data_IF_050290426614
#
_entry.id   IF_050290426614
#
_cell.length_a   1.000
_cell.length_b   1.000
_cell.length_c   1.000
_cell.angle_alpha   90.00
_cell.angle_beta   90.00
_cell.angle_gamma   90.00
#
_symmetry.space_group_name_H-M   'P 1'
#
loop_
_entity.id
_entity.type
_entity.pdbx_description
1 polymer ?
#
# COMPACT_ATOMS: atom_id res chain seq x y z
N UNK A 1 32.47 -39.25 -14.74
CA UNK A 1 32.82 -37.26 -15.38
C UNK A 1 32.52 -36.43 -14.36
N UNK A 2 31.71 -36.01 -13.38
CA UNK A 2 31.76 -34.78 -12.14
C UNK A 2 32.57 -35.17 -11.10
N UNK A 3 32.95 -36.54 -10.80
CA UNK A 3 33.60 -36.54 -10.07
C UNK A 3 35.37 -36.53 -10.34
N UNK A 4 35.75 -36.78 -11.63
CA UNK A 4 36.82 -37.37 -11.75
C UNK A 4 37.48 -35.76 -12.88
N UNK A 5 36.53 -34.58 -12.97
CA UNK A 5 36.60 -32.84 -13.01
C UNK A 5 36.71 -32.58 -11.94
N UNK A 6 36.18 -33.04 -11.06
CA UNK A 6 36.65 -32.47 -9.06
C UNK A 6 38.03 -33.11 -8.47
N UNK A 7 38.51 -33.97 -8.84
CA UNK A 7 40.14 -34.49 -9.31
C UNK A 7 40.76 -33.44 -9.97
N UNK A 8 40.64 -33.26 -10.96
CA UNK A 8 41.54 -32.80 -11.50
C UNK A 8 41.67 -31.38 -11.33
N UNK A 9 40.61 -30.54 -10.58
CA UNK A 9 40.41 -29.27 -10.21
C UNK A 9 41.43 -29.38 -9.22
N UNK A 10 41.37 -30.29 -7.89
CA UNK A 10 41.90 -30.67 -7.06
C UNK A 10 43.05 -30.62 -7.15
N UNK A 11 43.57 -31.73 -8.00
CA UNK A 11 44.90 -31.46 -8.57
C UNK A 11 45.80 -30.54 -8.95
N UNK A 12 45.12 -29.59 -9.29
CA UNK A 12 45.08 -28.38 -10.29
C UNK A 12 45.91 -27.04 -9.03
N UNK A 13 44.74 -27.11 -8.22
CA UNK A 13 44.88 -26.38 -6.72
C UNK A 13 45.87 -26.56 -6.38
N UNK A 14 47.03 -28.02 -5.99
CA UNK A 14 47.77 -28.77 -5.02
C UNK A 14 48.82 -28.21 -5.79
N UNK A 15 49.10 -28.54 -6.77
CA UNK A 15 50.44 -28.24 -7.91
C UNK A 15 50.69 -26.34 -8.14
N UNK A 16 49.84 -25.58 -7.58
CA UNK A 16 49.75 -24.26 -8.00
C UNK A 16 50.18 -23.53 -6.17
N UNK A 17 50.16 -24.23 -5.04
CA UNK A 17 50.65 -24.29 -3.88
C UNK A 17 49.37 -23.57 -3.33
N UNK A 18 48.14 -23.23 -3.90
CA UNK A 18 46.82 -22.30 -3.74
C UNK A 18 46.20 -23.53 -3.14
N UNK A 19 45.82 -24.94 -2.99
CA UNK A 19 45.48 -25.73 -2.51
C UNK A 19 44.80 -24.73 -0.62
N UNK A 20 46.04 -24.81 -0.21
CA UNK A 20 45.89 -23.99 1.57
C UNK A 20 45.17 -22.29 1.71
N UNK A 21 45.37 -22.02 0.55
CA UNK A 21 44.32 -20.47 0.35
C UNK A 21 43.32 -20.79 0.09
N UNK A 22 42.91 -21.84 -0.76
CA UNK A 22 41.29 -21.94 -0.90
C UNK A 22 40.48 -22.85 0.30
N UNK A 23 41.60 -23.58 1.12
CA UNK A 23 41.17 -24.70 2.09
C UNK A 23 41.12 -23.17 3.39
N UNK A 24 42.13 -22.58 3.33
CA UNK A 24 41.72 -21.01 4.43
C UNK A 24 40.60 -20.27 4.03
N UNK A 25 40.42 -19.95 2.73
CA UNK A 25 39.23 -19.18 2.44
C UNK A 25 37.86 -19.53 2.70
N UNK A 26 37.98 -21.20 2.25
CA UNK A 26 36.44 -22.00 2.67
C UNK A 26 36.74 -22.47 4.27
N UNK A 27 37.83 -22.46 4.86
CA UNK A 27 37.36 -22.33 6.33
C UNK A 27 37.40 -21.17 7.00
N UNK A 28 38.27 -20.37 6.27
CA UNK A 28 37.84 -18.55 7.34
C UNK A 28 35.57 -18.51 7.00
N UNK A 29 35.47 -18.68 5.67
CA UNK A 29 34.21 -18.37 5.54
C UNK A 29 33.00 -18.99 6.28
N UNK A 30 33.28 -20.21 6.63
CA UNK A 30 32.63 -21.18 7.40
C UNK A 30 32.81 -21.18 8.80
N UNK A 31 33.99 -20.75 9.76
CA UNK A 31 34.40 -20.53 10.88
C UNK A 31 33.64 -19.42 11.22
N UNK A 32 34.00 -17.94 10.53
CA UNK A 32 33.61 -16.89 10.87
C UNK A 32 32.19 -16.68 10.94
N UNK A 33 31.24 -17.97 10.24
CA UNK A 33 29.66 -17.58 10.23
C UNK A 33 29.14 -18.53 11.74
N UNK A 34 30.00 -19.76 11.82
CA UNK A 34 29.63 -20.71 13.08
C UNK A 34 29.87 -19.98 14.36
N UNK A 35 31.16 -19.04 14.38
CA UNK A 35 31.71 -18.57 15.48
C UNK A 35 30.91 -17.16 16.22
N UNK A 36 30.85 -16.57 15.20
CA UNK A 36 29.55 -15.14 15.26
C UNK A 36 28.50 -15.75 15.87
N UNK A 37 27.49 -16.85 14.84
CA UNK A 37 25.87 -17.13 14.81
C UNK A 37 26.15 -17.78 16.75
N UNK A 38 27.56 -18.79 17.04
CA UNK A 38 27.82 -19.43 18.41
C UNK A 38 28.25 -17.96 19.25
N UNK A 39 28.42 -17.09 19.48
CA UNK A 39 28.56 -15.78 19.76
C UNK A 39 27.47 -15.19 20.25
N UNK A 40 26.56 -15.11 19.07
CA UNK A 40 24.97 -14.90 19.33
C UNK A 40 24.38 -15.78 20.37
N UNK A 41 24.71 -17.05 19.87
CA UNK A 41 23.83 -18.06 20.81
C UNK A 41 24.27 -18.07 22.16
N UNK A 42 25.19 -17.48 22.52
CA UNK A 42 26.18 -17.33 23.90
C UNK A 42 25.59 -15.75 24.38
N UNK A 43 25.30 -15.23 24.13
CA UNK A 43 25.02 -13.46 24.48
C UNK A 43 23.62 -13.13 24.36
N UNK A 44 22.87 -14.38 23.91
CA UNK A 44 21.06 -14.04 23.19
C UNK A 44 20.53 -15.44 23.48
N UNK A 45 20.88 -16.44 24.21
CA UNK A 45 19.94 -17.52 24.67
C UNK A 45 19.11 -17.02 25.61
N UNK A 46 17.52 -17.08 25.10
CA UNK A 46 17.01 -16.18 25.54
C UNK A 46 16.11 -17.22 27.00
N UNK A 47 16.61 -16.87 27.80
CA UNK A 47 15.42 -16.86 29.38
C UNK A 47 14.59 -15.66 29.26
N UNK A 48 13.42 -16.60 28.92
CA UNK A 48 12.35 -15.77 28.41
C UNK A 48 12.12 -14.90 27.41
N UNK A 49 11.62 -15.27 26.32
CA UNK A 49 11.06 -14.62 25.70
C UNK A 49 10.05 -14.27 25.45
N UNK A 50 8.55 -14.55 26.18
CA UNK A 50 7.40 -14.82 26.42
C UNK A 50 6.89 -13.02 27.73
N UNK A 51 7.75 -12.42 28.25
CA UNK A 51 7.72 -11.13 28.70
C UNK A 51 8.14 -10.06 27.86
N UNK A 52 7.61 -9.27 27.97
CA UNK A 52 7.67 -8.00 27.15
C UNK A 52 7.73 -7.40 25.57
N UNK A 53 6.81 -8.25 24.73
CA UNK A 53 6.08 -7.90 23.59
C UNK A 53 4.91 -7.30 23.99
N UNK A 54 4.30 -7.05 24.88
CA UNK A 54 3.38 -6.95 25.52
C UNK A 54 3.75 -5.44 26.06
N UNK A 55 5.02 -4.89 26.37
CA UNK A 55 5.47 -3.54 26.93
C UNK A 55 6.25 -3.14 25.96
N UNK A 56 5.82 -3.17 24.44
CA UNK A 56 6.21 -1.89 23.17
C UNK A 56 5.28 -1.79 23.14
N UNK A 57 5.32 -0.08 23.64
CA UNK A 57 4.25 1.12 23.11
C UNK A 57 3.58 0.88 21.70
N UNK A 58 2.25 1.22 22.15
CA UNK A 58 1.69 0.77 20.81
C UNK A 58 1.56 0.23 20.18
N UNK A 59 0.99 -1.31 20.66
CA UNK A 59 0.92 -2.43 20.44
C UNK A 59 -0.20 -3.36 21.07
N UNK A 60 -0.89 -3.90 19.99
CA UNK A 60 -1.85 -4.81 20.07
C UNK A 60 -2.17 -6.32 19.37
N UNK A 61 -2.84 -7.23 20.46
CA UNK A 61 -2.14 -8.40 19.73
C UNK A 61 -3.38 -8.46 19.08
N UNK A 62 -3.30 -9.14 17.89
CA UNK A 62 -4.78 -9.64 17.12
C UNK A 62 -4.59 -10.87 16.14
N UNK A 63 -5.27 -11.38 15.46
CA UNK A 63 -5.36 -12.41 14.29
C UNK A 63 -5.00 -11.82 13.33
N UNK A 64 -3.69 -13.27 12.21
CA UNK A 64 -3.57 -12.55 10.46
C UNK A 64 -3.94 -13.93 10.07
N UNK A 65 -4.56 -13.76 8.83
CA UNK A 65 -5.13 -14.78 7.90
C UNK A 65 -6.47 -14.82 7.32
N UNK A 66 -6.85 -15.63 6.66
CA UNK A 66 -7.98 -15.85 6.25
C UNK A 66 -7.49 -17.71 6.25
N UNK A 67 -9.23 -18.29 6.36
CA UNK A 67 -8.85 -20.04 6.83
C UNK A 67 -9.14 -20.13 4.69
N UNK A 68 -8.39 -21.02 4.16
CA UNK A 68 -7.79 -21.91 5.08
C UNK A 68 -6.28 -22.06 5.60
N UNK A 69 -5.77 -20.59 5.40
CA UNK A 69 -4.26 -20.44 5.99
C UNK A 69 -3.62 -20.74 7.28
N UNK A 70 -4.73 -20.54 7.72
CA UNK A 70 -4.24 -20.49 9.50
C UNK A 70 -4.57 -19.38 9.60
N UNK A 71 -5.58 -19.22 11.27
CA UNK A 71 -5.79 -18.50 11.93
C UNK A 71 -4.10 -18.10 12.63
N UNK A 72 -3.33 -16.69 12.91
CA UNK A 72 -2.19 -16.84 13.55
C UNK A 72 -2.33 -15.77 14.65
N UNK A 73 -1.75 -15.88 15.77
CA UNK A 73 -1.85 -14.42 16.99
C UNK A 73 -0.86 -13.77 16.07
N UNK A 74 -0.67 -12.42 16.11
CA UNK A 74 0.37 -11.61 15.57
C UNK A 74 0.30 -10.34 17.10
N UNK A 75 1.56 -9.39 16.72
CA UNK A 75 1.37 -8.62 17.31
C UNK A 75 1.57 -7.30 16.46
N UNK A 76 0.46 -6.54 16.45
CA UNK A 76 0.40 -5.08 15.58
C UNK A 76 0.73 -4.24 16.43
N UNK A 77 1.08 -2.98 15.92
CA UNK A 77 1.29 -1.66 15.98
C UNK A 77 -0.20 -1.21 15.90
N UNK A 78 -0.58 -0.92 16.94
CA UNK A 78 -2.22 0.36 16.88
C UNK A 78 -1.52 1.23 16.23
N UNK A 79 -2.67 1.92 15.35
CA UNK A 79 -2.28 3.16 14.16
C UNK A 79 -4.11 3.74 14.21
N UNK A 80 -4.10 5.00 14.58
CA UNK A 80 -6.01 5.34 14.66
C UNK A 80 -6.04 5.70 13.25
N UNK A 81 -4.91 5.99 12.29
CA UNK A 81 -5.58 6.52 11.05
C UNK A 81 -4.46 5.82 10.45
N UNK A 82 -4.57 4.73 9.33
CA UNK A 82 -3.13 4.38 8.26
C UNK A 82 -3.69 4.54 7.20
N UNK A 83 -3.43 4.54 6.04
CA UNK A 83 -3.41 4.87 4.80
C UNK A 83 -2.95 3.39 4.71
N UNK A 84 -2.71 2.80 3.45
CA UNK A 84 -1.84 1.40 2.82
C UNK A 84 -0.71 2.18 2.56
N UNK A 85 -0.79 2.80 2.10
CA UNK A 85 0.62 3.67 1.81
C UNK A 85 1.69 4.18 2.89
N UNK A 86 1.08 4.63 3.96
CA UNK A 86 2.12 5.05 4.92
C UNK A 86 2.28 3.88 5.94
N UNK A 87 1.54 2.58 5.86
CA UNK A 87 2.10 1.16 6.18
C UNK A 87 3.27 0.86 5.44
N UNK A 88 3.21 0.99 3.94
CA UNK A 88 4.31 0.72 2.90
C UNK A 88 5.53 1.79 2.81
N UNK A 89 5.96 2.87 3.51
CA UNK A 89 6.56 3.77 3.65
C UNK A 89 6.87 3.38 5.06
N UNK A 90 6.21 3.06 6.75
CA UNK A 90 6.60 2.48 7.88
C UNK A 90 7.52 1.35 7.55
N UNK A 91 7.08 0.50 6.69
CA UNK A 91 7.60 -0.90 6.53
C UNK A 91 9.06 -0.51 5.37
N UNK A 92 8.85 0.47 4.74
CA UNK A 92 10.23 0.58 4.24
C UNK A 92 11.56 1.73 5.14
N UNK A 93 10.96 2.68 5.83
CA UNK A 93 11.87 2.68 6.61
C UNK A 93 12.49 2.37 7.45
N UNK A 94 11.39 1.28 8.44
CA UNK A 94 12.30 0.42 9.10
C UNK A 94 13.66 -0.38 8.34
N UNK A 95 13.46 -0.70 7.24
CA UNK A 95 13.93 -1.90 6.76
C UNK A 95 15.41 -0.90 6.63
N UNK A 96 15.33 0.07 5.71
CA UNK A 96 16.68 1.39 5.61
C UNK A 96 17.20 1.66 6.47
N UNK A 97 16.55 2.00 7.52
CA UNK A 97 16.99 2.34 8.92
C UNK A 97 17.85 0.86 9.63
N UNK A 98 17.63 -0.31 9.39
CA UNK A 98 18.12 -1.21 10.09
C UNK A 98 18.91 -1.65 9.50
N UNK A 99 19.01 -1.58 7.89
CA UNK A 99 20.04 -1.77 7.46
C UNK A 99 21.37 -0.60 7.72
N UNK A 100 20.83 0.07 7.54
CA UNK A 100 21.84 1.70 7.49
C UNK A 100 23.03 1.47 8.98
N UNK A 101 21.78 0.85 9.89
CA UNK A 101 22.53 0.96 11.14
C UNK A 101 23.33 -0.32 10.94
N UNK A 102 23.44 -1.07 10.54
CA UNK A 102 24.75 -1.54 10.34
C UNK A 102 25.57 -2.17 9.23
N UNK A 103 25.59 -0.90 8.82
CA UNK A 103 26.48 -0.17 7.32
C UNK A 103 26.59 -1.11 6.25
N UNK A 104 24.74 -1.88 5.86
CA UNK A 104 24.31 -2.18 4.64
C UNK A 104 23.99 -0.91 3.48
N UNK A 105 24.59 -0.78 3.13
CA UNK A 105 23.77 0.19 2.02
C UNK A 105 22.95 -0.40 1.03
N UNK A 106 21.94 0.51 0.89
CA UNK A 106 20.36 0.19 0.35
C UNK A 106 20.16 1.12 -0.44
N UNK A 107 19.57 0.86 -1.57
CA UNK A 107 19.38 1.47 -2.67
C UNK A 107 17.85 1.22 -3.14
N UNK A 108 17.19 2.35 -3.23
CA UNK A 108 15.90 2.59 -3.81
C UNK A 108 15.32 2.14 -4.88
N UNK A 109 14.60 1.15 -5.37
CA UNK A 109 13.91 0.63 -6.76
C UNK A 109 12.47 1.72 -6.87
N UNK A 110 12.25 1.65 -7.94
CA UNK A 110 10.48 2.38 -8.47
C UNK A 110 9.65 1.17 -7.68
N UNK A 111 8.85 1.28 -7.06
CA UNK A 111 7.81 0.70 -6.83
C UNK A 111 7.13 0.18 -8.32
N UNK A 112 7.25 -1.42 -8.53
CA UNK A 112 5.94 -2.17 -9.60
C UNK A 112 4.94 -2.58 -9.07
N UNK A 113 4.16 -2.63 -7.83
CA UNK A 113 3.29 -2.77 -7.03
C UNK A 113 2.54 -1.96 -6.32
N UNK A 114 1.32 -1.58 -6.29
CA UNK A 114 0.21 -0.87 -5.48
C UNK A 114 0.69 -0.69 -4.26
N UNK A 115 0.76 -2.07 -3.62
CA UNK A 115 0.75 -2.82 -2.45
C UNK A 115 2.52 -3.00 -1.44
N UNK A 116 3.26 -2.12 -2.02
CA UNK A 116 4.70 -2.71 -1.44
C UNK A 116 5.81 -1.67 -2.34
N UNK A 117 6.81 -1.35 -1.33
CA UNK A 117 8.03 -0.57 -2.07
C UNK A 117 8.95 -1.88 -2.20
N UNK A 118 10.22 -1.39 -2.53
CA UNK A 118 11.37 -2.64 -2.53
C UNK A 118 12.70 -1.57 -2.73
N UNK A 119 13.51 -2.33 -1.77
CA UNK A 119 14.74 -2.17 -1.73
C UNK A 119 15.72 -2.93 -2.32
N UNK A 120 16.94 -2.55 -3.33
CA UNK A 120 17.90 -3.35 -3.23
C UNK A 120 19.01 -3.61 -2.42
N UNK A 121 19.83 -4.86 -2.40
CA UNK A 121 21.23 -4.23 -1.42
C UNK A 121 22.21 -5.59 -2.34
N UNK A 122 23.23 -4.93 -1.73
CA UNK A 122 24.94 -6.23 -2.71
C UNK A 122 25.33 -6.75 -1.00
N UNK A 123 24.61 -7.63 -0.60
CA UNK A 123 25.07 -8.24 0.79
C UNK A 123 25.10 -9.76 0.86
N UNK A 124 25.27 -10.18 1.30
CA UNK A 124 25.26 -11.27 1.80
C UNK A 124 23.84 -11.36 2.82
N UNK A 125 23.41 -12.70 2.20
CA UNK A 125 21.85 -12.88 3.01
C UNK A 125 22.13 -13.05 4.31
N UNK A 126 23.41 -13.69 5.03
CA UNK A 126 23.42 -14.38 6.20
C UNK A 126 23.76 -12.68 6.94
N UNK A 127 24.42 -11.49 6.55
CA UNK A 127 25.05 -10.45 6.78
C UNK A 127 23.49 -9.72 6.93
N UNK A 128 22.73 -9.75 5.87
CA UNK A 128 21.57 -9.12 5.88
C UNK A 128 20.90 -9.63 7.13
N UNK A 129 20.42 -11.08 7.48
CA UNK A 129 19.32 -11.23 8.35
C UNK A 129 20.05 -10.74 10.18
N UNK A 130 21.61 -11.03 9.73
CA UNK A 130 22.06 -10.84 11.24
C UNK A 130 21.43 -9.11 11.73
N UNK A 131 21.81 -8.07 10.81
CA UNK A 131 21.16 -6.68 10.56
C UNK A 131 20.00 -6.42 10.88
N UNK A 132 18.68 -7.64 10.33
CA UNK A 132 17.43 -7.03 10.42
C UNK A 132 17.15 -7.77 12.31
N UNK A 133 18.29 -8.52 12.56
CA UNK A 133 17.64 -9.35 13.80
C UNK A 133 18.05 -8.61 15.19
N UNK A 134 19.29 -7.59 14.69
CA UNK A 134 20.14 -6.74 15.63
C UNK A 134 19.51 -5.52 15.37
N UNK A 135 19.02 -4.56 15.05
CA UNK A 135 18.60 -3.44 14.36
C UNK A 135 17.00 -3.21 14.08
N UNK A 136 16.26 -4.28 13.76
CA UNK A 136 14.87 -3.68 13.61
C UNK A 136 14.35 -3.94 14.87
N UNK A 137 12.87 -3.29 14.89
CA UNK A 137 11.90 -3.20 16.17
C UNK A 137 11.67 -4.54 16.23
N UNK A 138 11.27 -5.19 17.80
CA UNK A 138 11.00 -6.42 18.08
C UNK A 138 9.60 -6.98 17.73
N UNK A 139 9.28 -5.68 17.11
CA UNK A 139 7.54 -5.95 16.16
C UNK A 139 7.86 -6.44 14.85
N UNK A 140 8.98 -6.93 14.12
CA UNK A 140 9.08 -6.88 12.83
C UNK A 140 9.04 -8.35 12.81
N UNK A 141 8.66 -8.77 11.49
CA UNK A 141 8.16 -10.10 10.33
C UNK A 141 8.73 -10.15 9.59
N UNK A 142 9.25 -11.07 9.11
CA UNK A 142 9.83 -11.58 7.55
C UNK A 142 8.95 -12.37 7.26
N UNK A 143 8.68 -12.21 5.70
CA UNK A 143 8.07 -12.81 4.82
C UNK A 143 8.95 -13.65 3.62
N UNK A 144 9.46 -15.14 3.30
CA UNK A 144 10.38 -15.54 2.43
C UNK A 144 9.31 -16.45 1.54
N UNK A 145 9.55 -15.80 0.29
CA UNK A 145 8.58 -16.29 -0.89
C UNK A 145 9.88 -17.65 -1.66
N UNK A 146 9.24 -18.57 -1.59
CA UNK A 146 9.69 -19.43 -2.28
C UNK A 146 8.34 -20.73 -2.18
N UNK A 147 8.58 -21.64 -3.97
CA UNK A 147 7.86 -22.58 -4.18
C UNK A 147 8.02 -23.80 -2.96
N UNK A 148 9.47 -23.80 -2.74
CA UNK A 148 10.18 -25.34 -1.80
C UNK A 148 9.15 -24.53 0.28
N UNK A 149 9.42 -23.47 0.02
CA UNK A 149 8.61 -23.32 1.77
C UNK A 149 7.30 -23.55 2.02
N UNK A 150 6.25 -24.32 2.41
CA UNK A 150 5.48 -24.24 2.56
C UNK A 150 4.62 -22.86 3.15
N UNK A 151 3.38 -22.78 3.11
CA UNK A 151 3.22 -21.39 3.09
C UNK A 151 2.45 -21.04 4.37
N UNK A 152 2.60 -21.70 5.37
CA UNK A 152 2.59 -21.53 6.85
C UNK A 152 3.65 -21.30 7.33
N UNK A 153 5.26 -21.87 6.75
CA UNK A 153 6.28 -21.61 7.17
C UNK A 153 7.03 -20.51 6.10
N UNK A 154 5.99 -19.58 5.80
CA UNK A 154 6.86 -18.35 5.15
C UNK A 154 6.87 -17.13 5.73
N UNK A 155 6.07 -16.49 6.56
CA UNK A 155 6.14 -15.91 8.08
C UNK A 155 6.87 -16.19 8.88
N UNK A 156 7.79 -15.51 9.77
CA UNK A 156 8.26 -15.49 10.91
C UNK A 156 8.59 -14.12 11.23
N UNK A 157 8.18 -14.21 12.88
CA UNK A 157 8.58 -12.96 13.55
C UNK A 157 10.08 -13.36 13.78
N UNK A 158 10.61 -11.86 13.96
CA UNK A 158 12.24 -11.95 13.96
C UNK A 158 12.68 -12.33 15.39
N UNK A 159 12.15 -11.60 16.30
CA UNK A 159 12.41 -11.27 17.33
C UNK A 159 12.53 -12.80 18.25
N UNK A 160 11.29 -13.60 18.05
CA UNK A 160 10.60 -14.71 18.56
C UNK A 160 11.58 -16.26 17.50
N UNK A 161 11.82 -15.90 16.44
CA UNK A 161 11.98 -17.24 15.64
C UNK A 161 13.39 -17.61 15.68
N UNK A 162 13.57 -19.10 16.04
CA UNK A 162 15.06 -19.78 15.72
C UNK A 162 16.19 -19.44 14.67
N UNK A 163 17.39 -18.60 14.82
CA UNK A 163 18.04 -18.30 13.97
C UNK A 163 18.65 -19.43 12.91
N UNK A 164 18.60 -20.52 13.08
CA UNK A 164 18.53 -21.73 12.34
C UNK A 164 17.44 -21.48 11.39
N UNK A 165 16.36 -21.42 11.86
CA UNK A 165 14.81 -21.60 10.74
C UNK A 165 14.78 -20.46 10.21
N UNK A 166 15.31 -19.04 10.28
CA UNK A 166 15.07 -17.75 9.98
C UNK A 166 16.82 -18.09 8.67
N UNK A 167 17.74 -18.61 9.30
CA UNK A 167 18.85 -18.89 8.29
C UNK A 167 17.94 -20.39 7.23
N UNK A 168 17.59 -21.02 7.29
CA UNK A 168 17.32 -22.53 7.01
C UNK A 168 16.19 -21.77 5.35
N UNK A 169 14.76 -20.80 5.62
CA UNK A 169 14.19 -20.51 4.93
C UNK A 169 14.30 -19.23 4.15
N UNK A 170 15.69 -18.48 4.69
CA UNK A 170 16.03 -17.35 3.99
C UNK A 170 16.88 -17.67 3.04
N UNK A 171 17.80 -18.44 3.23
CA UNK A 171 18.49 -18.82 2.22
C UNK A 171 18.07 -19.63 0.78
N UNK A 172 17.04 -20.50 1.01
CA UNK A 172 16.28 -20.65 0.18
C UNK A 172 15.16 -20.10 -0.83
N UNK A 173 14.99 -18.87 -0.05
CA UNK A 173 13.90 -17.05 -0.57
C UNK A 173 14.78 -16.49 -0.94
N UNK A 174 14.10 -16.79 -3.33
CA UNK A 174 14.25 -15.54 -3.65
C UNK A 174 13.96 -14.33 -3.18
N UNK A 175 13.36 -14.08 -2.54
CA UNK A 175 12.47 -12.89 -2.55
C UNK A 175 12.17 -12.79 -0.71
N UNK A 176 12.42 -11.31 -0.14
CA UNK A 176 12.53 -11.22 1.51
C UNK A 176 11.38 -9.99 1.47
N UNK A 177 10.23 -10.47 2.60
CA UNK A 177 9.94 -9.12 2.07
C UNK A 177 9.68 -8.99 4.16
N UNK A 178 9.97 -7.83 4.11
CA UNK A 178 10.03 -7.01 5.83
C UNK A 178 9.41 -6.14 6.02
N UNK A 179 8.61 -6.02 7.27
CA UNK A 179 7.18 -5.89 7.38
C UNK A 179 6.72 -5.72 9.12
N UNK A 180 6.13 -4.53 9.33
CA UNK A 180 5.23 -4.89 10.61
C UNK A 180 3.65 -5.18 10.24
N UNK A 181 3.15 -5.66 11.43
CA UNK A 181 1.35 -5.67 11.36
C UNK A 181 0.78 -4.62 11.59
N UNK A 182 0.23 -3.87 11.31
CA UNK A 182 -0.37 -2.68 11.55
C UNK A 182 -2.14 -2.91 12.05
N UNK A 183 -2.26 -2.28 12.82
CA UNK A 183 -3.87 -2.61 13.19
C UNK A 183 -4.35 -1.23 13.97
N UNK A 184 -5.84 -1.11 13.40
CA UNK A 184 -6.18 -0.07 14.46
C UNK A 184 -6.79 -1.06 15.88
N UNK A 185 -7.32 0.40 16.38
CA UNK A 185 -7.35 0.11 17.85
C UNK A 185 -8.12 -1.04 17.93
N UNK A 186 -9.29 -1.28 17.33
CA UNK A 186 -10.48 -2.62 17.56
C UNK A 186 -9.54 -3.76 16.95
N UNK A 187 -8.18 -3.82 16.24
CA UNK A 187 -7.91 -5.17 15.61
C UNK A 187 -8.34 -5.53 14.37
N UNK A 188 -9.57 -4.93 13.89
CA UNK A 188 -10.24 -5.49 12.53
C UNK A 188 -9.67 -5.50 11.62
N UNK A 189 -8.92 -4.24 11.57
CA UNK A 189 -8.21 -3.66 10.12
C UNK A 189 -6.67 -3.88 10.45
N UNK A 190 -6.30 -4.83 9.56
CA UNK A 190 -4.71 -5.39 9.90
C UNK A 190 -4.22 -5.48 8.32
N UNK A 191 -3.05 -4.67 8.26
CA UNK A 191 -1.82 -4.06 7.16
C UNK A 191 -0.69 -5.45 7.62
N UNK A 192 -0.80 -6.17 6.54
CA UNK A 192 0.52 -7.39 6.74
C UNK A 192 1.75 -7.44 5.95
N UNK A 193 1.92 -8.80 5.22
CA UNK A 193 2.83 -9.11 4.46
C UNK A 193 2.86 -8.67 3.32
N UNK A 194 1.85 -8.13 2.44
CA UNK A 194 1.45 -8.21 1.65
C UNK A 194 2.07 -6.43 1.58
N UNK A 195 2.27 -6.17 2.51
CA UNK A 195 2.26 -4.36 2.38
C UNK A 195 3.80 -4.43 2.96
N UNK A 196 4.93 -5.23 3.22
CA UNK A 196 5.89 -5.65 3.54
C UNK A 196 7.41 -4.57 2.75
N UNK A 197 7.84 -4.09 2.95
CA UNK A 197 9.37 -3.70 2.42
C UNK A 197 10.12 -5.11 1.78
N UNK A 198 9.66 -4.70 0.38
CA UNK A 198 10.38 -6.22 -0.14
C UNK A 198 12.51 -6.07 -0.53
N UNK A 199 12.75 -6.70 -0.27
CA UNK A 199 14.11 -6.59 -0.32
C UNK A 199 14.62 -7.67 -1.75
N UNK A 200 15.37 -6.88 -2.97
CA UNK A 200 16.11 -7.61 -3.66
C UNK A 200 17.41 -7.73 -4.06
N UNK A 201 18.25 -8.90 -4.23
CA UNK A 201 19.15 -8.88 -3.82
C UNK A 201 20.16 -8.77 -5.27
N UNK A 202 20.38 -7.96 -5.81
CA UNK A 202 21.81 -7.43 -6.52
C UNK A 202 23.38 -8.11 -6.33
N UNK A 203 23.72 -8.42 -7.58
CA UNK A 203 24.82 -9.44 -7.27
C UNK A 203 26.04 -7.80 -7.96
N UNK A 204 27.39 -8.33 -7.30
CA UNK A 204 28.40 -7.67 -8.14
C UNK A 204 29.08 -8.22 -9.02
N UNK A 205 28.92 -8.26 -10.34
CA UNK A 205 29.51 -8.52 -11.65
C UNK A 205 31.53 -8.90 -11.10
N UNK A 206 31.99 -9.78 -11.63
CA UNK A 206 32.90 -10.34 -11.92
C UNK A 206 33.96 -9.37 -12.88
N UNK A 207 33.09 -9.24 -13.97
CA UNK A 207 34.28 -8.75 -14.89
C UNK A 207 34.34 -7.14 -15.06
N UNK A 208 33.17 -6.41 -14.70
CA UNK A 208 33.20 -5.37 -14.65
C UNK A 208 32.79 -5.13 -13.06
N UNK A 209 33.23 -3.49 -12.87
CA UNK A 209 32.93 -2.74 -11.42
C UNK A 209 31.38 -2.07 -10.97
N UNK A 210 30.38 -3.44 -11.87
CA UNK A 210 29.27 -2.92 -11.37
C UNK A 210 28.56 -3.71 -10.17
N UNK A 211 27.10 -3.69 -10.36
CA UNK A 211 26.16 -4.45 -9.62
C UNK A 211 24.99 -4.47 -10.24
N UNK A 212 24.60 -5.64 -10.12
CA UNK A 212 23.00 -6.10 -11.04
C UNK A 212 22.24 -6.51 -10.33
N UNK A 213 20.99 -6.07 -10.88
CA UNK A 213 19.64 -6.66 -11.08
C UNK A 213 19.81 -7.92 -11.29
N UNK A 214 18.38 -8.94 -10.85
CA UNK A 214 18.34 -10.24 -11.88
C UNK A 214 16.63 -9.93 -11.79
N UNK A 215 16.33 -8.94 -11.80
CA UNK A 215 14.58 -8.23 -12.43
C UNK A 215 14.91 -7.18 -12.94
N UNK A 216 14.40 -6.85 -14.31
CA UNK A 216 13.85 -6.34 -15.00
C UNK A 216 13.32 -4.89 -13.61
N UNK A 217 13.42 -3.81 -13.70
CA UNK A 217 12.71 -2.80 -13.23
C UNK A 217 13.20 -1.08 -13.94
N UNK A 218 12.78 -0.42 -13.76
CA UNK A 218 12.43 0.63 -14.91
C UNK A 218 13.45 2.04 -14.62
N UNK A 219 14.20 1.97 -13.65
CA UNK A 219 15.24 2.74 -13.66
C UNK A 219 16.26 1.88 -14.51
N UNK A 220 16.85 1.08 -13.61
CA UNK A 220 18.53 0.26 -13.92
C UNK A 220 18.55 -0.82 -13.38
N UNK A 221 19.19 -1.92 -14.24
CA UNK A 221 19.18 -3.36 -14.10
C UNK A 221 20.83 -3.35 -13.58
N UNK A 222 21.56 -2.28 -13.55
CA UNK A 222 23.18 -2.23 -14.20
C UNK A 222 23.19 -0.96 -13.11
N UNK A 223 24.26 -0.89 -12.22
CA UNK A 223 24.97 0.40 -12.03
C UNK A 223 26.52 0.09 -11.97
N UNK A 224 27.10 1.48 -11.33
CA UNK A 224 28.91 1.32 -11.17
C UNK A 224 28.51 1.03 -9.77
N UNK A 225 29.53 0.02 -9.11
CA UNK A 225 29.12 0.14 -7.59
C UNK A 225 29.57 0.80 -6.74
N UNK A 226 30.00 1.77 -7.10
CA UNK A 226 30.27 3.31 -6.38
C UNK A 226 29.09 3.93 -6.38
N UNK A 227 28.00 3.93 -7.53
CA UNK A 227 27.15 4.76 -7.22
C UNK A 227 25.75 3.43 -6.36
N UNK A 228 26.26 2.82 -5.92
CA UNK A 228 25.08 1.85 -4.97
C UNK A 228 24.78 2.26 -3.87
N UNK A 229 23.53 2.82 -3.52
CA UNK A 229 23.57 3.74 -2.29
C UNK A 229 23.30 5.23 -2.26
N UNK A 230 23.97 5.54 -3.57
CA UNK A 230 24.41 6.76 -3.75
C UNK A 230 22.55 8.09 -4.45
N UNK A 231 21.87 6.98 -4.41
CA UNK A 231 20.63 7.35 -4.91
C UNK A 231 19.35 7.03 -4.08
N UNK A 232 19.17 7.82 -3.67
CA UNK A 232 17.88 7.69 -2.78
C UNK A 232 18.23 8.05 -1.37
N UNK A 233 18.95 8.83 -1.16
CA UNK A 233 18.82 8.40 0.67
C UNK A 233 18.24 9.39 0.70
N UNK A 234 17.01 10.02 1.18
CA UNK A 234 15.72 10.46 1.21
C UNK A 234 14.54 9.99 1.12
N UNK A 235 14.00 8.70 0.49
CA UNK A 235 13.35 8.42 0.41
C UNK A 235 11.74 8.29 -0.75
N UNK A 236 12.76 9.66 -1.90
CA UNK A 236 12.13 9.57 -3.17
C UNK A 236 13.20 9.06 -4.01
N UNK A 237 13.02 8.89 -5.17
CA UNK A 237 13.54 8.56 -6.26
C UNK A 237 14.12 9.60 -6.57
N UNK A 238 15.31 9.89 -7.06
CA UNK A 238 15.73 11.36 -7.84
C UNK A 238 15.12 12.04 -8.69
N UNK A 239 14.33 11.48 -9.18
CA UNK A 239 12.98 12.25 -10.00
C UNK A 239 12.14 11.46 -10.67
N UNK A 240 10.47 12.03 -10.70
CA UNK A 240 9.46 11.32 -10.90
C UNK A 240 9.95 10.47 -12.28
N UNK A 241 8.88 9.31 -12.33
CA UNK A 241 8.92 8.04 -13.12
C UNK A 241 8.55 9.13 -14.86
N UNK A 242 9.21 8.97 -15.95
CA UNK A 242 7.89 9.70 -16.77
C UNK A 242 6.70 9.47 -16.88
N UNK A 243 5.90 7.85 -16.08
CA UNK A 243 4.42 7.81 -16.19
C UNK A 243 4.09 8.05 -14.89
N UNK A 244 4.88 8.91 -14.06
CA UNK A 244 4.47 9.42 -12.43
C UNK A 244 3.29 10.37 -12.81
N UNK A 245 2.22 11.14 -12.14
CA UNK A 245 1.77 11.75 -11.95
C UNK A 245 1.80 12.95 -11.18
N UNK A 246 2.32 14.17 -11.18
CA UNK A 246 2.86 14.85 -9.80
C UNK A 246 1.70 16.03 -9.44
N UNK A 247 1.26 16.37 -10.16
CA UNK A 247 0.27 17.45 -10.35
C UNK A 247 -1.04 17.14 -8.86
N UNK A 248 -1.11 18.24 -8.55
CA UNK A 248 -2.93 17.98 -7.38
C UNK A 248 -3.73 16.82 -7.76
N UNK A 249 -4.21 16.29 -7.39
CA UNK A 249 -5.87 15.78 -7.71
C UNK A 249 -6.73 16.14 -6.32
N UNK A 250 -8.03 16.49 -6.52
CA UNK A 250 -9.04 16.96 -5.96
C UNK A 250 -9.97 15.77 -6.08
N UNK A 251 -10.91 15.56 -5.06
CA UNK A 251 -11.76 14.68 -5.06
C UNK A 251 -13.22 15.53 -4.72
N UNK A 252 -14.32 15.52 -5.82
CA UNK A 252 -16.00 15.96 -5.77
C UNK A 252 -16.72 14.87 -4.99
N UNK A 253 -17.08 14.98 -4.08
CA UNK A 253 -18.66 13.91 -3.50
C UNK A 253 -19.69 14.37 -3.97
N UNK A 254 -20.93 14.21 -4.35
CA UNK A 254 -22.04 14.48 -4.32
C UNK A 254 -23.18 13.88 -3.15
N UNK A 255 -23.50 14.77 -2.40
CA UNK A 255 -24.52 13.89 -0.95
C UNK A 255 -25.57 14.40 -0.59
N UNK A 256 -26.47 14.12 -0.37
CA UNK A 256 -27.81 14.37 0.36
C UNK A 256 -28.49 13.65 1.12
N UNK A 257 -29.07 14.01 2.07
CA UNK A 257 -29.71 13.49 2.99
C UNK A 257 -31.33 13.29 3.05
N UNK A 258 -31.36 12.09 2.30
CA UNK A 258 -33.04 12.10 1.69
C UNK A 258 -34.11 11.82 2.69
N UNK A 259 -33.38 12.01 4.13
CA UNK A 259 -34.61 11.89 5.12
C UNK A 259 -34.35 13.42 6.17
N UNK A 260 -33.69 14.31 5.62
CA UNK A 260 -34.08 15.96 6.08
C UNK A 260 -35.65 15.99 5.55
N UNK A 261 -36.65 16.93 6.58
CA UNK A 261 -37.54 17.04 6.30
C UNK A 261 -37.69 18.29 5.40
N UNK A 262 -36.80 19.17 5.56
CA UNK A 262 -36.32 20.48 4.87
C UNK A 262 -36.00 20.54 3.66
N UNK A 263 -35.46 18.99 3.18
CA UNK A 263 -35.34 18.99 2.05
C UNK A 263 -36.04 18.11 1.03
N UNK A 264 -37.09 17.40 2.00
CA UNK A 264 -37.84 17.02 1.56
C UNK A 264 -39.44 17.70 0.91
N UNK A 265 -39.66 18.95 1.55
CA UNK A 265 -40.27 20.01 1.71
C UNK A 265 -39.84 21.02 0.55
N UNK A 266 -38.86 21.35 0.34
CA UNK A 266 -38.00 21.86 -0.53
C UNK A 266 -38.12 21.03 -2.50
N UNK A 267 -38.10 19.70 -2.05
CA UNK A 267 -38.16 18.86 -3.09
C UNK A 267 -40.09 19.10 -3.54
N UNK A 268 -40.27 18.55 -2.57
CA UNK A 268 -42.32 18.38 -2.87
C UNK A 268 -42.71 19.47 -3.69
N UNK A 269 -42.21 21.23 -2.95
CA UNK A 269 -42.44 22.36 -3.71
C UNK A 269 -41.92 22.44 -5.08
N UNK A 270 -40.72 22.32 -5.36
CA UNK A 270 -40.30 22.23 -6.54
C UNK A 270 -41.01 21.61 -7.38
N UNK A 271 -41.14 20.15 -7.63
CA UNK A 271 -42.16 19.12 -8.39
C UNK A 271 -43.29 19.69 -8.57
N UNK A 272 -43.78 20.40 -7.75
CA UNK A 272 -45.58 20.79 -7.92
C UNK A 272 -45.97 19.41 -7.02
N UNK A 273 -45.28 18.75 -6.01
CA UNK A 273 -45.75 17.21 -5.61
C UNK A 273 -46.93 17.61 -4.01
N UNK A 274 -46.75 19.41 -3.91
CA UNK A 274 -47.67 20.13 -3.01
C UNK A 274 -49.06 19.05 -2.45
N UNK A 275 -49.86 18.45 -3.62
CA UNK A 275 -50.89 17.96 -3.07
C UNK A 275 -50.39 16.61 -2.96
N UNK A 276 -49.09 15.57 -3.51
CA UNK A 276 -49.32 14.15 -2.82
C UNK A 276 -48.03 14.04 -1.33
N UNK A 277 -47.20 14.91 -1.14
CA UNK A 277 -46.77 14.95 0.07
C UNK A 277 -48.21 15.10 0.94
N UNK A 278 -49.70 15.43 0.83
CA UNK A 278 -50.29 15.42 1.80
C UNK A 278 -51.35 14.00 1.90
N UNK A 279 -50.64 13.29 1.12
CA UNK A 279 -51.63 11.55 0.39
C UNK A 279 -50.83 10.54 0.73
N UNK A 280 -49.45 10.56 1.30
CA UNK A 280 -48.27 9.92 1.39
C UNK A 280 -48.27 9.40 2.67
N UNK A 281 -49.29 8.88 3.85
CA UNK A 281 -49.68 8.68 4.89
C UNK A 281 -48.70 7.31 5.21
N UNK A 282 -49.32 6.70 4.24
CA UNK A 282 -49.34 5.02 3.77
C UNK A 282 -48.15 4.39 2.87
N UNK A 283 -47.56 5.13 2.64
CA UNK A 283 -46.06 4.98 1.63
C UNK A 283 -44.91 5.38 2.74
N UNK A 284 -45.06 5.42 3.73
CA UNK A 284 -44.03 5.35 4.95
C UNK A 284 -43.11 4.25 5.04
N UNK A 285 -42.72 3.32 3.98
CA UNK A 285 -41.46 2.18 4.52
C UNK A 285 -40.33 3.01 4.85
N UNK A 286 -39.85 3.21 5.93
CA UNK A 286 -38.71 3.51 6.38
C UNK A 286 -37.44 3.26 5.89
N UNK A 287 -37.28 1.88 5.48
CA UNK A 287 -36.32 1.70 4.56
C UNK A 287 -36.13 2.43 3.42
N UNK A 288 -36.95 3.34 2.64
CA UNK A 288 -36.17 4.21 1.25
C UNK A 288 -35.12 5.28 1.72
N UNK A 289 -35.58 5.87 2.84
CA UNK A 289 -34.89 7.11 3.01
C UNK A 289 -33.71 7.35 3.98
N UNK A 290 -34.07 5.96 4.57
CA UNK A 290 -32.61 5.68 5.19
C UNK A 290 -31.34 5.92 5.12
N UNK A 291 -30.38 7.22 5.36
CA UNK A 291 -28.94 7.17 5.07
C UNK A 291 -28.53 6.16 5.87
N UNK A 292 -27.45 4.94 5.10
CA UNK A 292 -26.94 3.67 5.54
C UNK A 292 -25.33 4.29 5.97
N UNK A 293 -25.44 5.50 6.44
CA UNK A 293 -24.26 6.47 6.51
C UNK A 293 -22.62 5.73 5.27
N UNK A 294 -23.48 5.69 3.74
CA UNK A 294 -22.58 5.44 2.89
C UNK A 294 -21.64 6.31 2.62
N UNK A 295 -21.67 7.75 2.38
CA UNK A 295 -20.40 8.43 2.27
C UNK A 295 -19.35 8.30 3.93
N UNK A 296 -19.96 8.09 4.76
CA UNK A 296 -19.32 7.79 5.73
C UNK A 296 -17.93 7.08 5.47
N UNK A 297 -18.23 5.52 5.22
CA UNK A 297 -17.97 4.51 4.66
C UNK A 297 -17.19 4.60 3.60
N UNK A 298 -17.59 5.51 2.41
CA UNK A 298 -16.70 6.25 1.18
C UNK A 298 -15.45 6.73 1.25
N UNK A 299 -15.65 7.76 2.35
CA UNK A 299 -14.54 9.06 2.60
C UNK A 299 -13.08 8.35 3.42
N UNK A 300 -13.63 7.19 4.37
CA UNK A 300 -13.13 6.62 4.91
C UNK A 300 -12.08 5.32 4.07
N UNK A 301 -13.29 4.93 2.84
CA UNK A 301 -12.17 4.02 1.92
C UNK A 301 -11.37 5.17 1.24
N UNK A 302 -11.71 6.16 0.65
CA UNK A 302 -10.86 6.92 -0.18
C UNK A 302 -9.55 7.22 0.58
N UNK A 303 -9.87 7.72 2.17
CA UNK A 303 -8.31 7.85 3.11
C UNK A 303 -7.58 6.51 3.12
N UNK A 304 -8.10 5.83 3.10
CA UNK A 304 -7.61 4.97 3.31
C UNK A 304 -6.89 3.81 2.19
N UNK A 305 -6.85 3.94 0.96
CA UNK A 305 -7.21 3.44 -0.43
C UNK A 305 -6.64 4.37 -1.70
N UNK A 306 -7.08 5.83 -1.55
CA UNK A 306 -6.47 6.75 -2.81
C UNK A 306 -5.97 7.94 -1.57
N UNK A 307 -4.51 7.32 -1.31
CA UNK A 307 -3.14 8.65 -1.02
C UNK A 307 -3.24 9.65 -1.20
N UNK A 308 -3.25 9.44 -2.90
CA UNK A 308 -2.59 10.31 -3.83
C UNK A 308 -4.05 11.64 -3.96
N UNK A 309 -4.76 11.26 -3.08
CA UNK A 309 -5.66 12.68 -3.21
C UNK A 309 -5.23 14.24 -2.37
N UNK A 310 -5.48 15.07 -2.70
CA UNK A 310 -4.72 16.42 -2.50
C UNK A 310 -5.74 16.99 -1.45
N UNK A 311 -7.48 17.20 -1.73
CA UNK A 311 -8.17 17.59 -1.03
C UNK A 311 -9.70 17.33 -1.22
N UNK A 312 -10.59 16.53 -0.26
CA UNK A 312 -11.71 16.79 -1.05
C UNK A 312 -13.38 17.36 -0.46
N UNK A 313 -13.67 17.94 -1.47
CA UNK A 313 -15.21 18.67 -1.89
C UNK A 313 -16.43 17.51 -1.43
N UNK A 314 -17.26 17.88 -0.85
CA UNK A 314 -18.56 16.98 -0.43
C UNK A 314 -19.42 18.68 -0.88
N UNK A 315 -20.06 18.44 -2.26
CA UNK A 315 -20.69 19.03 -2.53
C UNK A 315 -22.37 19.13 -2.16
N UNK A 316 -23.23 19.93 -1.57
CA UNK A 316 -24.28 19.55 -0.75
C UNK A 316 -25.60 19.97 -0.97
N UNK A 317 -26.92 20.02 -0.67
CA UNK A 317 -27.80 20.94 -0.56
C UNK A 317 -28.06 21.08 0.80
N UNK A 318 -27.64 22.57 1.09
CA UNK A 318 -27.89 23.50 2.70
C UNK A 318 -27.43 22.00 3.62
N UNK A 319 -26.90 21.14 3.05
CA UNK A 319 -27.19 20.15 4.52
C UNK A 319 -25.11 19.56 4.96
N UNK A 320 -24.87 19.24 6.08
CA UNK A 320 -23.21 18.75 6.80
C UNK A 320 -23.90 17.87 7.63
N UNK A 321 -23.51 16.28 7.10
CA UNK A 321 -23.56 14.87 7.57
C UNK A 321 -23.19 15.70 9.39
N UNK A 322 -23.68 15.09 10.41
CA UNK A 322 -23.43 15.61 11.57
C UNK A 322 -22.13 14.93 12.74
N UNK A 323 -21.90 13.80 11.83
CA UNK A 323 -20.43 13.04 11.88
C UNK A 323 -19.50 13.59 11.08
N UNK A 324 -19.04 14.32 10.83
CA UNK A 324 -18.34 15.07 9.52
C UNK A 324 -17.51 16.46 10.40
N UNK A 325 -15.67 15.79 10.31
CA UNK A 325 -15.41 16.64 10.95
C UNK A 325 -15.13 17.74 9.54
N UNK A 326 -15.53 18.76 9.89
CA UNK A 326 -15.76 19.91 8.81
C UNK A 326 -14.22 20.93 9.23
N UNK A 327 -13.63 20.77 10.07
CA UNK A 327 -12.09 21.46 10.23
C UNK A 327 -11.13 20.93 9.91
N UNK A 328 -11.01 19.68 8.91
CA UNK A 328 -10.02 19.02 8.63
C UNK A 328 -9.52 19.93 7.11
N UNK A 329 -8.35 19.99 7.32
CA UNK A 329 -8.11 20.77 6.28
C UNK A 329 -7.84 20.64 5.45
N UNK A 330 -8.13 19.05 4.83
CA UNK A 330 -7.94 18.55 3.27
C UNK A 330 -9.64 18.21 2.98
N UNK A 331 -10.96 18.83 3.25
CA UNK A 331 -11.76 18.51 3.44
C UNK A 331 -12.88 20.11 3.47
N UNK A 332 -13.67 20.38 2.37
CA UNK A 332 -14.67 20.89 2.77
C UNK A 332 -16.07 20.66 2.19
N UNK A 333 -17.01 21.19 2.75
CA UNK A 333 -18.64 20.99 2.23
C UNK A 333 -18.46 22.39 1.66
N UNK A 334 -19.53 22.29 0.31
CA UNK A 334 -19.77 23.16 0.16
C UNK A 334 -21.12 22.87 -0.84
N UNK A 335 -21.98 24.17 -0.47
CA UNK A 335 -22.86 24.07 -0.95
C UNK A 335 -23.12 24.51 -2.70
N UNK A 336 -24.23 23.66 -3.59
CA UNK A 336 -24.36 23.33 -4.97
C UNK A 336 -24.80 24.99 -5.23
N UNK A 337 -25.26 25.62 -4.56
CA UNK A 337 -26.04 26.95 -4.89
C UNK A 337 -24.31 27.97 -5.19
N UNK A 338 -23.56 27.38 -4.15
CA UNK A 338 -21.87 28.09 -4.76
C UNK A 338 -21.61 27.51 -6.36
N UNK A 339 -21.84 26.89 -6.83
CA UNK A 339 -21.43 26.04 -7.93
C UNK A 339 -21.92 26.66 -9.04
N UNK A 340 -23.51 27.33 -8.93
CA UNK A 340 -24.34 27.90 -10.01
C UNK A 340 -24.18 29.49 -10.18
N UNK A 341 -24.34 30.18 -10.99
CA UNK A 341 -24.44 31.39 -11.44
C UNK A 341 -25.64 31.99 -10.87
N UNK A 342 -25.24 33.42 -10.21
CA UNK A 342 -26.61 33.77 -9.01
C UNK A 342 -27.77 34.02 -9.87
N UNK A 343 -28.15 33.92 -10.89
CA UNK A 343 -29.58 34.33 -11.89
C UNK A 343 -30.19 32.59 -12.09
N UNK A 344 -29.14 31.52 -11.75
CA UNK A 344 -29.66 30.02 -11.91
C UNK A 344 -30.79 29.79 -11.26
N UNK A 345 -31.84 29.04 -11.65
CA UNK A 345 -33.29 28.29 -10.75
C UNK A 345 -32.93 27.38 -10.25
N UNK A 346 -32.71 27.39 -8.98
CA UNK A 346 -32.19 26.56 -7.97
C UNK A 346 -33.76 26.50 -6.83
N UNK A 347 -33.46 25.03 -6.59
CA UNK A 347 -33.20 24.31 -6.37
C UNK A 347 -33.71 23.22 -7.53
N UNK A 348 -32.37 22.69 -8.74
CA UNK A 348 -32.75 21.97 -9.16
C UNK A 348 -33.71 20.47 -9.23
N UNK A 349 -33.20 20.08 -7.95
CA UNK A 349 -33.48 18.45 -7.73
C UNK A 349 -32.67 17.24 -8.54
N UNK A 350 -31.60 18.01 -9.71
CA UNK A 350 -31.29 17.06 -10.43
C UNK A 350 -30.30 16.82 -10.40
N UNK A 351 -29.17 15.60 -10.99
CA UNK A 351 -27.86 15.32 -10.41
C UNK A 351 -27.44 15.50 -11.71
N UNK A 352 -27.85 15.21 -12.78
CA UNK A 352 -27.00 15.90 -14.19
C UNK A 352 -26.74 16.82 -14.41
N UNK A 353 -27.54 18.24 -13.39
CA UNK A 353 -27.46 19.63 -13.95
C UNK A 353 -26.40 20.19 -12.78
N UNK A 354 -26.33 19.52 -11.24
CA UNK A 354 -25.44 19.99 -10.76
C UNK A 354 -24.01 19.37 -10.91
N UNK A 355 -24.22 17.63 -11.49
CA UNK A 355 -22.75 17.47 -12.23
C UNK A 355 -22.14 18.02 -13.22
N UNK A 356 -22.85 18.80 -13.73
CA UNK A 356 -22.38 19.40 -15.02
C UNK A 356 -21.43 20.76 -14.23
N UNK A 357 -21.72 21.09 -13.19
CA UNK A 357 -21.07 22.38 -12.48
C UNK A 357 -20.16 22.44 -11.73
N UNK A 358 -19.79 20.84 -11.36
CA UNK A 358 -18.81 20.67 -10.76
C UNK A 358 -17.46 21.06 -10.67
N UNK A 359 -17.12 21.53 -11.77
CA UNK A 359 -15.70 21.85 -12.38
C UNK A 359 -15.96 24.15 -11.66
N UNK A 360 -16.94 24.17 -11.19
CA UNK A 360 -17.08 25.48 -10.92
C UNK A 360 -16.91 25.29 -9.02
N UNK A 361 -16.65 24.39 -8.55
CA UNK A 361 -16.38 24.13 -6.76
C UNK A 361 -15.22 25.41 -6.68
N UNK A 362 -15.32 26.11 -5.69
CA UNK A 362 -14.03 27.46 -5.18
C UNK A 362 -13.18 26.69 -5.04
N UNK A 363 -11.87 27.28 -5.81
CA UNK A 363 -10.01 26.69 -5.27
C UNK A 363 -10.03 24.61 -5.79
N UNK A 364 -10.88 24.14 -6.26
CA UNK A 364 -10.90 23.11 -7.21
C UNK A 364 -9.79 22.85 -8.06
N UNK A 365 -8.84 21.98 -8.05
CA UNK A 365 -7.75 21.82 -8.95
C UNK A 365 -8.27 21.31 -10.06
N UNK A 366 -7.73 21.44 -11.32
CA UNK A 366 -7.36 21.37 -12.33
C UNK A 366 -8.00 19.78 -12.68
N UNK A 367 -7.10 18.81 -11.73
CA UNK A 367 -7.21 17.46 -12.25
C UNK A 367 -8.55 17.24 -10.94
N UNK A 368 -9.77 16.62 -11.05
CA UNK A 368 -10.16 15.89 -9.75
C UNK A 368 -10.90 14.81 -10.24
N UNK A 369 -11.32 14.50 -9.28
CA UNK A 369 -12.41 12.93 -9.35
C UNK A 369 -13.97 13.28 -9.18
N UNK A 370 -14.79 12.28 -9.73
CA UNK A 370 -16.32 13.05 -9.62
C UNK A 370 -16.34 11.29 -8.71
N UNK A 371 -17.09 11.45 -7.65
CA UNK A 371 -17.53 9.94 -7.00
C UNK A 371 -18.99 10.46 -6.18
N UNK A 372 -19.67 9.57 -6.47
CA UNK A 372 -20.97 9.33 -5.64
C UNK A 372 -20.78 8.80 -4.29
N UNK A 373 -21.80 9.28 -3.17
CA UNK A 373 -21.83 9.21 -1.71
C UNK A 373 -21.75 7.25 -1.74
N UNK A 374 -21.74 6.78 -2.58
CA UNK A 374 -22.48 5.02 -2.47
C UNK A 374 -20.73 4.52 -3.29
N UNK A 375 -19.61 5.18 -3.69
CA UNK A 375 -18.85 4.57 -4.33
C UNK A 375 -17.62 4.31 -3.14
N UNK A 376 -17.18 2.95 -3.44
CA UNK A 376 -16.06 2.48 -2.58
C UNK A 376 -14.96 2.20 -3.08
N UNK A 377 -13.48 2.08 -2.71
CA UNK A 377 -12.35 1.73 -3.22
C UNK A 377 -12.16 0.69 -1.93
N UNK A 378 -11.89 -0.34 -2.82
CA UNK A 378 -12.14 -2.02 -2.12
C UNK A 378 -9.95 -2.61 -2.05
N UNK A 379 -9.69 -1.36 -2.91
CA UNK A 379 -8.00 -1.64 -2.59
C UNK A 379 -7.37 -0.59 -3.13
N UNK A 380 -5.62 -0.32 -2.49
CA UNK A 380 -4.64 1.00 -3.32
C UNK A 380 -5.06 1.35 -4.90
N UNK A 381 -5.38 2.29 -4.90
CA UNK A 381 -5.24 2.78 -6.29
C UNK A 381 -4.33 4.01 -5.92
N UNK A 382 -3.62 3.91 -7.48
CA UNK A 382 -2.40 5.24 -8.06
C UNK A 382 -2.81 6.40 -9.03
N UNK A 383 -2.61 7.37 -8.83
CA UNK A 383 -3.32 8.43 -9.90
C UNK A 383 -2.78 8.18 -11.07
N UNK A 384 -1.93 7.60 -11.31
CA UNK A 384 -1.52 6.61 -12.93
C UNK A 384 -2.59 6.08 -13.16
N UNK A 385 -3.65 5.21 -12.38
CA UNK A 385 -4.75 4.60 -12.95
C UNK A 385 -6.02 6.02 -13.51
N UNK A 386 -6.13 7.00 -13.36
CA UNK A 386 -7.00 7.95 -13.42
C UNK A 386 -6.20 8.99 -14.31
N UNK A 387 -5.15 9.51 -14.73
CA UNK A 387 -4.51 10.31 -15.38
C UNK A 387 -3.25 9.62 -15.89
N UNK A 388 -3.06 10.51 -17.29
CA UNK A 388 -1.19 10.09 -17.75
C UNK A 388 -1.05 11.26 -17.02
N UNK A 389 0.76 11.25 -16.94
CA UNK A 389 1.43 12.33 -16.60
C UNK A 389 1.51 13.55 -17.31
N UNK A 390 1.10 13.71 -18.44
CA UNK A 390 0.72 14.78 -19.30
C UNK A 390 -0.72 15.30 -18.85
N UNK A 391 -1.42 15.01 -17.83
CA UNK A 391 -2.40 15.48 -17.50
C UNK A 391 -3.77 14.80 -18.13
N UNK A 392 -3.74 14.76 -19.32
CA UNK A 392 -4.70 13.73 -19.85
C UNK A 392 -5.55 12.75 -18.57
N UNK A 393 -6.83 12.49 -18.67
CA UNK A 393 -7.90 11.62 -18.13
C UNK A 393 -7.88 10.49 -18.84
N UNK A 394 -7.63 9.68 -17.86
CA UNK A 394 -7.59 7.90 -18.59
C UNK A 394 -9.70 7.48 -18.32
N UNK A 395 -10.30 7.31 -19.42
CA UNK A 395 -11.37 7.00 -19.74
C UNK A 395 -11.61 5.42 -19.79
N UNK A 396 -12.17 4.75 -19.01
CA UNK A 396 -12.89 3.41 -19.39
C UNK A 396 -14.25 3.63 -19.95
N UNK A 397 -14.00 3.53 -21.17
CA UNK A 397 -15.04 2.70 -22.13
C UNK A 397 -15.79 1.64 -22.01
N UNK A 398 -16.91 1.68 -21.88
CA UNK A 398 -18.15 0.60 -21.56
C UNK A 398 -17.82 -0.27 -22.90
N UNK A 399 -18.15 -2.06 -22.74
CA UNK A 399 -17.78 -2.56 -24.01
C UNK A 399 -19.33 -2.62 -24.22
N UNK A 400 -20.22 -2.34 -23.60
CA UNK A 400 -21.80 -2.11 -24.00
C UNK A 400 -21.96 -1.38 -25.63
N UNK A 401 -22.27 -2.13 -26.66
CA UNK A 401 -22.68 -1.24 -28.20
C UNK A 401 -23.82 -0.75 -28.06
N UNK A 402 -23.96 0.41 -28.00
CA UNK A 402 -25.43 1.25 -28.14
C UNK A 402 -25.60 0.72 -30.27
N UNK A 403 -26.74 0.27 -30.02
CA UNK A 403 -27.02 0.36 -31.50
C UNK A 403 -27.36 1.34 -32.45
N UNK A 404 -26.80 1.91 -33.28
CA UNK A 404 -27.23 2.91 -34.71
C UNK A 404 -28.74 3.07 -35.23
N UNK A 405 -29.84 3.95 -34.38
CA UNK A 405 -30.60 4.12 -34.59
C UNK A 405 -31.82 4.99 -34.22
N UNK A 406 -32.95 5.11 -33.90
CA UNK A 406 -33.62 5.71 -33.74
C UNK A 406 -34.23 5.20 -31.96
N UNK A 407 -34.42 5.83 -30.89
CA UNK A 407 -34.97 5.31 -29.87
C UNK A 407 -36.06 4.76 -29.91
N UNK A 408 -36.43 3.27 -29.21
CA UNK A 408 -37.55 2.94 -29.12
C UNK A 408 -38.07 2.55 -28.04
N UNK A 409 -39.26 2.55 -27.69
CA UNK A 409 -40.07 2.55 -25.97
C UNK A 409 -39.16 1.05 -25.62
N UNK A 410 -38.93 0.02 -26.18
CA UNK A 410 -38.14 -0.59 -25.58
C UNK A 410 -36.50 -0.61 -24.79
N UNK A 411 -36.10 0.34 -25.30
CA UNK A 411 -34.78 0.96 -24.72
C UNK A 411 -35.40 0.94 -23.89
N UNK A 412 -33.88 0.49 -22.73
CA UNK A 412 -34.05 1.02 -21.33
C UNK A 412 -33.73 2.30 -21.58
N UNK A 413 -33.58 3.24 -20.21
CA UNK A 413 -33.23 4.41 -20.14
C UNK A 413 -31.88 4.88 -19.74
N UNK A 414 -30.89 3.49 -20.01
CA UNK A 414 -29.57 3.16 -20.16
C UNK A 414 -29.17 2.98 -21.77
N UNK A 415 -30.33 2.22 -22.10
CA UNK A 415 -30.14 2.04 -23.87
C UNK A 415 -30.69 3.39 -24.41
N UNK A 416 -29.88 3.93 -25.93
CA UNK A 416 -30.01 5.06 -26.22
C UNK A 416 -31.62 5.14 -26.47
#
# INVERSE_FOLDING_TARGET
MKQQLRRAVINQLARTGQLERALHARHVYRTTRDEKMRRYRLRHAPASLTLSVRDVPDTIITTAGTRPSGVRTVVARCRTSASVLDAMRSNRNLVTKALTATGVKTHELPTDSRNRFRVAVVHDRDRLLWSLVVAAPRTTYVYFDSTSIPRNHRVHHLASSSPDDLHRYGSKAAVWRIFEYHADPDGVDLFGDIHGCEIEFWHRSRINNTVRSRRWNPLTVELPAERFGSVGSGGDLPAPMIESVDFPIDVVYTWVDGSDPEWIERRATALGLVDLASRHEEAATDARYLSRNELKYSLRSLERYADFVNHVYVVTDDQCPDWLRTDHPRLSVVDHREIFPVDAVLPTFNSHSIESRLHHVPGLSEHYLYLNDDFFFARRVEAEQFFLANGHARFFRSRALIPLGEPTVRHRPVDP
#
